data_IF_404164641605
#
_entry.id   IF_404164641605
#
_cell.length_a   1.000
_cell.length_b   1.000
_cell.length_c   1.000
_cell.angle_alpha   90.00
_cell.angle_beta   90.00
_cell.angle_gamma   90.00
#
_symmetry.space_group_name_H-M   'P 1'
#
loop_
_entity.id
_entity.type
_entity.pdbx_description
1 polymer ?
#
# COMPACT_ATOMS: atom_id res chain seq x y z
N UNK A 1 1.26 24.27 -1.88
CA UNK A 1 1.32 23.51 -3.34
C UNK A 1 0.66 22.21 -3.20
N UNK A 2 0.10 21.87 -4.04
CA UNK A 2 -0.66 20.59 -3.57
C UNK A 2 0.39 19.78 -4.29
N UNK A 3 0.21 18.40 -3.41
CA UNK A 3 1.13 16.89 -3.63
C UNK A 3 0.19 16.61 -4.76
N UNK A 4 0.95 15.57 -5.67
CA UNK A 4 0.83 14.82 -6.40
C UNK A 4 1.54 13.34 -6.40
N UNK A 5 0.40 12.44 -6.50
CA UNK A 5 0.72 11.33 -6.35
C UNK A 5 0.31 10.35 -7.44
N UNK A 6 1.15 9.34 -8.10
CA UNK A 6 1.21 8.09 -9.19
C UNK A 6 1.29 6.86 -8.92
N UNK A 7 0.31 5.85 -9.55
CA UNK A 7 0.33 4.76 -9.67
C UNK A 7 2.15 4.53 -9.73
N UNK A 8 2.14 3.40 -8.50
CA UNK A 8 3.36 2.69 -8.10
C UNK A 8 4.42 3.55 -7.38
N UNK A 9 3.95 4.44 -7.05
CA UNK A 9 4.99 5.21 -5.90
C UNK A 9 4.56 4.67 -4.53
N UNK A 10 5.47 4.65 -3.73
CA UNK A 10 5.37 4.12 -2.55
C UNK A 10 5.52 5.12 -1.23
N UNK A 11 4.65 5.47 -0.33
CA UNK A 11 4.57 6.50 0.39
C UNK A 11 4.19 6.43 1.65
N UNK A 12 4.38 6.97 2.74
CA UNK A 12 3.95 6.53 4.19
C UNK A 12 2.80 7.26 4.43
N UNK A 13 2.02 6.41 4.53
CA UNK A 13 0.61 6.79 5.71
C UNK A 13 0.61 6.60 6.74
N UNK A 14 0.15 7.73 7.53
CA UNK A 14 -1.42 7.12 8.93
C UNK A 14 -2.48 6.30 8.52
N UNK A 15 -2.84 4.83 8.93
CA UNK A 15 -3.70 4.46 8.67
C UNK A 15 -4.95 4.22 9.68
N UNK A 16 -4.24 4.98 10.91
CA UNK A 16 -5.31 5.33 12.43
C UNK A 16 -4.63 4.37 13.23
N UNK A 17 -5.23 4.72 14.31
CA UNK A 17 -4.47 4.53 16.03
C UNK A 17 -5.04 2.92 16.33
N UNK A 18 -4.64 1.94 17.53
CA UNK A 18 -5.97 1.02 17.55
C UNK A 18 -6.17 1.69 18.65
N UNK A 19 -7.11 1.10 19.30
CA UNK A 19 -8.19 0.52 18.66
C UNK A 19 -9.15 1.03 18.45
N UNK A 20 -9.08 2.61 18.29
CA UNK A 20 -10.38 2.81 18.29
C UNK A 20 -10.73 3.24 16.17
N UNK A 21 -9.54 3.51 15.83
CA UNK A 21 -9.62 3.47 14.36
C UNK A 21 -9.43 2.49 13.84
N UNK A 22 -8.89 1.19 14.66
CA UNK A 22 -8.48 0.03 13.45
C UNK A 22 -9.22 -1.08 14.54
N UNK A 23 -10.08 -2.28 13.80
CA UNK A 23 -10.60 -3.14 14.30
C UNK A 23 -9.67 -4.64 13.32
N UNK A 24 -10.08 -5.51 14.33
CA UNK A 24 -9.30 -6.91 13.63
C UNK A 24 -8.45 -6.84 13.39
N UNK A 25 -8.24 -7.40 11.86
CA UNK A 25 -7.22 -7.42 11.18
C UNK A 25 -6.93 -6.25 10.43
N UNK A 26 -7.58 -5.11 10.42
CA UNK A 26 -7.08 -3.86 9.77
C UNK A 26 -5.81 -3.50 9.87
N UNK A 27 -4.85 -3.02 8.95
CA UNK A 27 -3.49 -2.59 9.11
C UNK A 27 -3.95 -0.92 9.75
N UNK A 28 -3.02 -1.04 10.18
CA UNK A 28 -3.29 0.19 11.54
C UNK A 28 -1.69 0.75 11.30
N UNK A 29 -1.47 2.48 12.31
CA UNK A 29 -0.18 2.86 12.54
C UNK A 29 0.55 3.68 11.19
N UNK A 30 1.47 3.56 11.18
CA UNK A 30 2.27 4.86 10.03
C UNK A 30 2.52 3.55 9.03
N UNK A 31 2.78 3.25 7.86
CA UNK A 31 2.94 2.17 7.06
C UNK A 31 2.90 2.71 5.79
N UNK A 32 4.33 1.85 5.16
CA UNK A 32 4.46 2.40 3.70
C UNK A 32 3.10 1.84 3.02
N UNK A 33 2.83 2.14 2.02
CA UNK A 33 2.05 1.56 1.16
C UNK A 33 2.24 2.39 -0.35
N UNK A 34 1.68 1.45 -1.30
CA UNK A 34 1.83 1.24 -2.85
C UNK A 34 0.37 2.48 -3.38
N UNK A 35 0.81 3.52 -3.92
CA UNK A 35 -0.16 4.12 -4.87
C UNK A 35 -0.82 3.37 -5.84
N UNK A 36 -2.01 3.01 -5.68
CA UNK A 36 -2.55 2.19 -7.17
C UNK A 36 -3.50 3.10 -8.32
N UNK A 37 -4.06 4.19 -7.36
CA UNK A 37 -4.76 5.08 -8.50
C UNK A 37 -4.74 6.50 -7.83
N UNK A 38 -4.43 7.56 -7.65
CA UNK A 38 -4.55 9.12 -7.46
C UNK A 38 -5.72 9.50 -8.10
N UNK A 39 -6.61 10.54 -6.86
CA UNK A 39 -7.28 11.30 -7.44
C UNK A 39 -7.15 12.22 -6.94
N UNK A 40 -5.48 12.93 -7.82
CA UNK A 40 -5.15 14.51 -7.48
C UNK A 40 -5.98 15.76 -7.09
N UNK A 41 -7.60 15.40 -8.22
CA UNK A 41 -8.24 16.90 -7.63
C UNK A 41 -9.13 16.57 -6.47
N UNK A 42 -8.91 15.40 -6.01
CA UNK A 42 -9.87 14.74 -5.13
C UNK A 42 -9.00 14.74 -3.87
N UNK A 43 -7.89 14.93 -3.66
CA UNK A 43 -6.68 14.69 -2.89
C UNK A 43 -7.11 13.24 -2.04
N UNK A 44 -7.62 11.85 -2.70
CA UNK A 44 -7.75 11.03 -2.62
C UNK A 44 -6.72 9.92 -3.35
N UNK A 45 -6.41 8.35 -2.37
CA UNK A 45 -5.60 7.42 -3.33
C UNK A 45 -6.27 6.24 -2.87
N UNK A 46 -6.03 5.57 -3.88
CA UNK A 46 -6.84 4.19 -3.25
C UNK A 46 -5.12 3.62 -3.14
N UNK A 47 -4.86 2.91 -2.35
CA UNK A 47 -3.29 1.97 -1.75
C UNK A 47 -3.32 1.05 -1.28
N UNK A 48 -2.39 0.45 -1.48
CA UNK A 48 -2.10 -1.00 -0.41
C UNK A 48 -1.29 -0.97 0.48
N UNK A 49 -1.56 -1.18 1.45
CA UNK A 49 -0.35 -1.27 2.63
C UNK A 49 0.68 -2.08 2.43
N UNK A 50 2.04 -1.61 2.86
CA UNK A 50 2.63 -3.00 3.03
C UNK A 50 3.26 -3.31 4.38
N UNK A 51 3.81 -4.50 4.56
CA UNK A 51 4.15 -4.69 6.03
C UNK A 51 5.61 -5.68 5.81
N UNK A 52 6.61 -5.30 6.88
CA UNK A 52 7.56 -6.38 6.36
C UNK A 52 7.92 -7.39 7.47
N UNK A 53 6.84 -7.58 8.47
CA UNK A 53 6.53 -8.69 8.87
C UNK A 53 5.98 -9.91 7.88
N UNK A 54 6.72 -11.04 7.80
CA UNK A 54 6.47 -12.51 6.71
C UNK A 54 4.36 -12.60 7.72
N UNK A 55 3.92 -12.68 6.71
CA UNK A 55 2.52 -13.14 6.55
C UNK A 55 2.24 -14.56 7.47
N UNK A 56 1.48 -14.52 8.21
CA UNK A 56 1.20 -16.23 9.19
C UNK A 56 0.46 -16.66 8.22
N UNK A 57 0.01 -16.17 7.33
CA UNK A 57 -0.89 -16.80 6.88
C UNK A 57 -0.10 -17.16 4.87
N UNK A 58 -0.13 -17.85 4.63
CA UNK A 58 0.56 -17.64 2.72
C UNK A 58 -1.26 -17.32 2.20
N UNK A 59 -1.35 -16.47 2.01
CA UNK A 59 -2.85 -16.41 1.63
C UNK A 59 -2.20 -15.59 -0.23
N UNK A 60 -3.09 -15.93 -0.86
CA UNK A 60 -2.78 -15.30 -2.45
C UNK A 60 -3.36 -14.18 -2.57
N UNK A 61 -3.41 -13.45 -1.89
CA UNK A 61 -3.70 -11.67 -1.68
C UNK A 61 -2.32 -10.95 -1.25
N UNK A 62 -1.30 -11.79 -1.18
CA UNK A 62 -0.45 -11.02 -0.73
C UNK A 62 1.09 -11.02 -1.42
N UNK A 63 1.54 -10.04 -1.87
CA UNK A 63 2.74 -10.29 -3.17
C UNK A 63 4.04 -9.93 -2.21
N UNK A 64 5.05 -10.54 -2.18
CA UNK A 64 6.37 -10.42 -1.79
C UNK A 64 6.93 -9.18 -2.22
N UNK A 65 7.43 -8.34 -2.07
CA UNK A 65 8.35 -7.13 -2.50
C UNK A 65 9.73 -7.22 -1.91
N UNK A 66 11.06 -7.55 -2.47
CA UNK A 66 12.53 -7.53 -2.33
C UNK A 66 13.11 -6.23 -2.05
N UNK A 67 13.95 -6.21 -0.89
CA UNK A 67 13.97 -4.87 -0.19
C UNK A 67 15.02 -4.31 -0.84
N UNK A 68 15.65 -4.44 -2.03
CA UNK A 68 16.25 -3.96 -3.24
C UNK A 68 15.80 -3.51 -3.97
N UNK A 69 14.43 -3.70 -4.39
CA UNK A 69 13.75 -3.15 -5.10
C UNK A 69 12.77 -1.23 -4.68
N UNK A 70 12.80 -0.27 -5.37
CA UNK A 70 11.87 0.51 -4.36
C UNK A 70 12.76 1.08 -2.93
N UNK A 71 14.05 1.17 -2.89
CA UNK A 71 14.94 1.36 -1.76
C UNK A 71 14.08 0.87 -0.39
N UNK A 72 13.68 -0.02 -0.49
CA UNK A 72 12.86 -0.71 0.77
C UNK A 72 14.02 -0.91 1.98
N UNK A 73 13.87 -1.32 3.23
CA UNK A 73 14.63 -1.25 3.98
C UNK A 73 14.85 -2.83 4.90
N UNK A 74 13.86 -3.84 4.23
CA UNK A 74 13.23 -4.74 4.40
C UNK A 74 12.37 -5.43 3.32
N UNK A 75 12.75 -6.52 2.86
CA UNK A 75 11.94 -6.71 2.22
C UNK A 75 10.25 -7.22 2.66
N UNK A 76 9.40 -6.68 2.06
CA UNK A 76 7.84 -6.21 2.28
C UNK A 76 6.84 -7.46 1.50
N UNK A 77 5.83 -7.21 1.84
CA UNK A 77 4.73 -7.55 1.55
C UNK A 77 3.74 -7.09 1.39
N UNK A 78 2.81 -6.86 0.30
CA UNK A 78 1.75 -6.18 -0.08
C UNK A 78 0.49 -6.79 0.09
N UNK A 79 -0.15 -6.09 0.76
CA UNK A 79 -1.08 -6.66 1.51
C UNK A 79 -2.58 -6.32 0.51
N UNK A 80 -2.69 -7.24 -0.29
CA UNK A 80 -4.02 -6.94 -1.69
C UNK A 80 -5.26 -6.71 -1.09
N UNK A 81 -5.76 -7.14 -0.16
CA UNK A 81 -6.70 -7.46 0.82
C UNK A 81 -6.70 -6.66 1.39
N UNK A 82 -5.93 -5.22 1.69
CA UNK A 82 -6.40 -4.25 2.70
C UNK A 82 -6.48 -3.38 2.09
N UNK A 83 -6.63 -3.38 0.62
CA UNK A 83 -6.47 -2.32 -0.03
C UNK A 83 -7.81 -1.33 0.24
N UNK A 84 -7.35 -0.01 0.24
CA UNK A 84 -8.41 0.93 0.49
C UNK A 84 -8.24 2.52 0.18
N UNK A 85 -9.03 3.03 0.33
CA UNK A 85 -8.50 4.92 -0.28
C UNK A 85 -8.59 5.53 1.29
N UNK A 86 -7.89 6.20 1.00
CA UNK A 86 -7.06 7.59 1.66
C UNK A 86 -7.19 8.60 1.24
N UNK A 87 -7.44 9.69 2.30
CA UNK A 87 -7.38 11.35 2.02
C UNK A 87 -5.85 11.78 2.09
N UNK A 88 -5.22 12.47 1.07
CA UNK A 88 -3.73 12.83 0.93
C UNK A 88 -3.17 13.39 2.53
N UNK A 89 -4.38 13.76 3.51
CA UNK A 89 -3.79 14.26 4.95
C UNK A 89 -3.30 13.37 5.63
N UNK A 90 -3.44 11.94 5.37
CA UNK A 90 -2.48 10.66 6.16
C UNK A 90 -1.53 10.25 5.42
N UNK A 91 -1.00 11.07 4.29
CA UNK A 91 0.32 10.83 3.80
C UNK A 91 1.34 11.37 4.52
N UNK A 92 2.60 11.08 4.82
CA UNK A 92 3.23 11.75 5.82
C UNK A 92 5.24 11.95 4.83
N UNK A 93 4.78 11.06 3.93
CA UNK A 93 6.34 11.43 3.02
C UNK A 93 5.59 10.75 1.85
N UNK A 94 6.62 10.66 0.86
CA UNK A 94 6.89 10.30 -0.61
C UNK A 94 7.60 9.27 -0.28
N UNK A 95 8.18 8.15 -0.70
CA UNK A 95 9.33 7.29 -0.37
C UNK A 95 10.31 7.27 -1.82
N UNK A 96 9.45 6.11 -2.80
CA UNK A 96 10.33 5.63 -4.14
C UNK A 96 9.03 5.54 -5.17
N UNK A 97 9.72 4.33 -6.15
CA UNK A 97 8.27 4.37 -6.87
C UNK A 97 8.69 2.81 -7.14
N UNK A 98 7.89 1.65 -6.82
CA UNK A 98 8.03 0.15 -7.73
C UNK A 98 8.33 0.50 -9.21
N UNK A 99 9.35 -0.55 -9.76
CA UNK A 99 9.23 -1.34 -10.86
C UNK A 99 7.87 -1.54 -11.74
N UNK A 100 7.85 -2.02 -13.06
CA UNK A 100 6.57 -2.25 -13.67
C UNK A 100 6.11 -3.85 -13.33
N UNK A 101 7.16 -4.41 -13.15
CA UNK A 101 7.58 -5.73 -12.48
C UNK A 101 6.65 -6.14 -11.55
N UNK A 102 6.73 -5.30 -10.68
CA UNK A 102 6.00 -5.70 -9.54
C UNK A 102 4.56 -4.71 -9.43
N UNK A 103 4.76 -3.92 -9.94
CA UNK A 103 3.16 -3.22 -10.15
C UNK A 103 2.11 -4.05 -10.90
N UNK A 104 2.81 -4.88 -11.88
CA UNK A 104 1.79 -5.70 -12.45
C UNK A 104 1.51 -6.75 -11.79
N UNK A 105 2.35 -7.70 -10.97
CA UNK A 105 2.31 -8.52 -10.15
C UNK A 105 1.11 -8.21 -8.85
N UNK A 106 1.13 -7.19 -8.49
CA UNK A 106 -0.21 -6.29 -7.47
C UNK A 106 -0.98 -6.35 -8.40
N UNK A 107 -1.29 -5.85 -9.62
CA UNK A 107 -2.61 -5.46 -10.32
C UNK A 107 -3.14 -7.21 -10.65
N UNK A 108 -2.14 -8.30 -10.86
CA UNK A 108 -2.73 -9.42 -10.87
C UNK A 108 -3.52 -10.17 -10.08
N UNK A 109 -2.67 -9.78 -8.45
CA UNK A 109 -3.13 -10.37 -7.61
C UNK A 109 -4.16 -9.56 -7.18
N UNK A 110 -4.41 -8.09 -7.07
CA UNK A 110 -6.01 -7.24 -7.25
C UNK A 110 -6.65 -7.97 -8.14
N UNK A 111 -6.70 -8.32 -9.18
CA UNK A 111 -8.12 -8.62 -10.03
C UNK A 111 -8.51 -9.90 -9.33
N UNK A 112 -7.79 -10.87 -9.13
CA UNK A 112 -8.08 -11.98 -8.02
C UNK A 112 -9.04 -11.98 -6.75
N UNK A 113 -7.83 -10.91 -5.98
CA UNK A 113 -8.93 -10.08 -5.08
C UNK A 113 -10.05 -9.78 -4.85
N UNK A 114 -10.49 -9.19 -6.02
CA UNK A 114 -11.54 -8.20 -5.68
C UNK A 114 -12.40 -8.82 -6.85
N UNK A 115 -12.22 -10.28 -7.39
CA UNK A 115 -13.30 -11.05 -8.16
C UNK A 115 -13.42 -10.07 -9.67
N UNK A 116 -12.72 -9.54 -10.22
CA UNK A 116 -12.98 -8.65 -11.38
C UNK A 116 -13.08 -9.31 -12.41
#
# INVERSE_FOLDING_TARGET
>A
MKQNYSKGEIINANLGIPPKEIKGHEQGMERPCVVIKSFNNLELAIVVPLTSKEAKYSLFTIVKILKATAGLTADSYALCHQIRTISFDRITSKRAKLDNKDILKIHSVLIDTLEL
#
